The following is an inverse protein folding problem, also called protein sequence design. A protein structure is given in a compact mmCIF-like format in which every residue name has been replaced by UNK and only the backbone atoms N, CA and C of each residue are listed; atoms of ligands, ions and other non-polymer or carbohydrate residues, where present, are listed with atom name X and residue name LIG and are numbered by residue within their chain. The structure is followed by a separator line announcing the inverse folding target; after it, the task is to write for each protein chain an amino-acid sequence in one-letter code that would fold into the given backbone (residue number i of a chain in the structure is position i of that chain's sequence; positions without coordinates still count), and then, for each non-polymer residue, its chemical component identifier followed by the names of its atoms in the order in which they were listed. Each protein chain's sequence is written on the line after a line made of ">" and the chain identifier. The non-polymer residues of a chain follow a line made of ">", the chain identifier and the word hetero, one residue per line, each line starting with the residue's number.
data_IF_775793162479
#
_entry.id   IF_775793162479
#
_cell.length_a   1.000
_cell.length_b   1.000
_cell.length_c   1.000
_cell.angle_alpha   90.00
_cell.angle_beta   90.00
_cell.angle_gamma   90.00
#
_symmetry.space_group_name_H-M   'P 1'
#
loop_
_entity.id
_entity.type
_entity.pdbx_description
1 polymer ?
#
# COMPACT_ATOMS: atom_id res chain seq x y z
N UNK A 1 -19.24 -27.98 -5.83
CA UNK A 1 -17.92 -27.29 -5.23
C UNK A 1 -18.50 -25.87 -4.86
N UNK A 2 -18.32 -26.03 -3.00
CA UNK A 2 -18.97 -24.41 -2.47
C UNK A 2 -18.05 -23.36 -2.89
N UNK A 3 -18.85 -22.32 -2.95
CA UNK A 3 -18.74 -21.38 -3.08
C UNK A 3 -17.73 -20.63 -1.76
N UNK A 4 -16.50 -19.61 -2.17
CA UNK A 4 -15.30 -19.48 -1.55
C UNK A 4 -16.08 -17.91 -1.23
N UNK A 5 -15.74 -17.72 0.25
CA UNK A 5 -15.99 -16.18 0.71
C UNK A 5 -14.58 -15.34 0.51
N UNK A 6 -14.18 -14.47 0.56
CA UNK A 6 -12.71 -13.55 0.18
C UNK A 6 -12.08 -13.88 1.93
N UNK A 7 -11.08 -14.15 2.30
CA UNK A 7 -10.57 -14.75 3.13
C UNK A 7 -10.19 -13.38 4.27
N UNK A 8 -10.37 -12.09 3.09
CA UNK A 8 -9.63 -10.89 4.14
C UNK A 8 -11.38 -10.37 4.95
N UNK A 9 -12.11 -10.40 3.96
CA UNK A 9 -13.57 -10.13 4.38
C UNK A 9 -13.98 -11.10 6.02
N UNK A 10 -13.42 -12.00 6.08
CA UNK A 10 -13.63 -13.11 7.47
C UNK A 10 -13.16 -12.65 8.40
N UNK A 11 -11.94 -11.96 7.90
CA UNK A 11 -10.61 -11.60 9.60
C UNK A 11 -10.75 -10.28 9.23
N UNK A 12 -11.93 -9.91 8.77
CA UNK A 12 -11.95 -8.12 9.39
C UNK A 12 -12.49 -8.03 10.71
N UNK A 13 -12.14 -7.21 11.38
CA UNK A 13 -12.65 -7.01 13.08
C UNK A 13 -11.96 -8.41 14.21
N UNK A 14 -11.45 -9.13 13.53
CA UNK A 14 -10.78 -10.21 14.42
C UNK A 14 -9.10 -9.88 14.17
N UNK A 15 -8.73 -10.72 13.35
CA UNK A 15 -7.16 -10.26 12.95
C UNK A 15 -6.37 -8.99 12.34
N UNK A 16 -7.27 -8.94 11.05
CA UNK A 16 -7.24 -7.64 10.17
C UNK A 16 -8.00 -6.55 10.06
N UNK A 17 -7.49 -5.46 9.80
CA UNK A 17 -7.83 -4.44 9.73
C UNK A 17 -8.67 -3.66 8.23
N UNK A 18 -9.28 -2.80 7.85
CA UNK A 18 -9.99 -2.35 6.81
C UNK A 18 -8.40 -1.50 6.23
N UNK A 19 -8.37 -1.38 4.81
CA UNK A 19 -7.64 -0.41 4.11
C UNK A 19 -8.06 0.73 4.21
N UNK A 20 -8.93 1.36 3.91
CA UNK A 20 -9.86 2.42 4.51
C UNK A 20 -10.57 2.40 5.76
N UNK A 21 -10.09 3.78 6.37
CA UNK A 21 -10.84 3.74 7.87
C UNK A 21 -11.41 5.34 7.74
N UNK A 22 -12.68 5.30 7.04
CA UNK A 22 -13.09 6.65 7.03
C UNK A 22 -15.19 6.26 6.52
N UNK A 23 -15.84 7.10 6.76
CA UNK A 23 -17.71 7.27 6.44
C UNK A 23 -17.77 8.29 5.72
N UNK A 24 -18.73 8.36 4.64
CA UNK A 24 -19.57 8.78 3.79
C UNK A 24 -20.79 8.79 4.05
N UNK A 25 -21.92 9.99 3.25
CA UNK A 25 -22.96 9.56 3.22
C UNK A 25 -23.33 8.44 1.68
N UNK A 26 -24.23 7.94 0.80
CA UNK A 26 -24.56 7.50 0.00
C UNK A 26 -23.88 7.94 -1.14
N UNK A 27 -24.57 9.23 -1.55
CA UNK A 27 -24.29 10.03 -3.07
C UNK A 27 -22.82 10.72 -3.20
N UNK A 28 -22.11 10.70 -1.82
CA UNK A 28 -19.85 10.85 -1.59
C UNK A 28 -19.75 9.69 -1.68
N UNK A 29 -20.26 8.43 -1.45
CA UNK A 29 -19.49 7.35 -0.73
C UNK A 29 -18.86 6.81 -2.35
N UNK A 30 -19.04 6.94 -3.76
CA UNK A 30 -18.82 6.08 -4.18
C UNK A 30 -17.47 6.99 -5.18
N UNK A 31 -17.71 8.11 -5.18
CA UNK A 31 -16.88 9.03 -5.66
C UNK A 31 -15.06 8.96 -4.56
N UNK A 32 -15.60 8.96 -3.48
CA UNK A 32 -14.47 8.32 -2.18
C UNK A 32 -13.49 7.48 -2.57
N UNK A 33 -14.20 6.06 -2.83
CA UNK A 33 -14.00 5.32 -2.91
C UNK A 33 -12.93 5.00 -3.90
N UNK A 34 -13.33 5.67 -5.23
CA UNK A 34 -12.36 5.51 -6.34
C UNK A 34 -11.29 6.69 -6.53
N UNK A 35 -11.50 7.76 -5.70
CA UNK A 35 -10.24 8.42 -5.22
C UNK A 35 -9.39 8.00 -4.73
N UNK A 36 -9.51 6.89 -4.06
CA UNK A 36 -9.01 6.13 -3.05
C UNK A 36 -8.24 4.76 -3.68
N UNK A 37 -8.77 4.34 -4.15
CA UNK A 37 -8.52 3.54 -5.51
C UNK A 37 -7.28 3.74 -6.27
N UNK A 38 -7.52 4.91 -6.67
CA UNK A 38 -6.87 5.83 -7.49
C UNK A 38 -5.11 6.37 -6.79
N UNK A 39 -5.49 6.90 -5.66
CA UNK A 39 -4.10 7.24 -4.13
C UNK A 39 -3.46 6.03 -4.45
N UNK A 40 -3.97 4.63 -3.94
CA UNK A 40 -3.48 3.41 -4.09
C UNK A 40 -2.53 3.08 -5.08
N UNK A 41 -2.62 3.32 -6.35
CA UNK A 41 -2.88 2.65 -7.86
C UNK A 41 -1.49 3.67 -7.94
N UNK A 42 -1.43 4.89 -7.75
CA UNK A 42 -0.58 6.09 -7.97
C UNK A 42 0.74 5.91 -6.86
N UNK A 43 0.54 5.85 -6.21
CA UNK A 43 1.51 5.27 -4.69
C UNK A 43 2.27 4.32 -5.04
N UNK A 44 1.23 3.41 -5.19
CA UNK A 44 1.98 1.78 -5.52
C UNK A 44 2.54 1.87 -6.70
N UNK A 45 2.55 2.53 -7.78
CA UNK A 45 3.48 2.72 -8.94
C UNK A 45 4.70 3.03 -9.04
N UNK A 46 4.51 4.57 -8.57
CA UNK A 46 5.50 5.03 -7.63
C UNK A 46 6.81 4.86 -6.89
N UNK A 47 6.25 4.07 -5.89
CA UNK A 47 6.86 3.59 -4.40
C UNK A 47 7.38 2.26 -4.87
N UNK A 48 6.71 1.41 -5.96
CA UNK A 48 7.33 0.01 -5.97
C UNK A 48 8.76 -0.39 -5.77
N UNK A 49 9.76 0.55 -5.65
CA UNK A 49 11.06 -0.17 -5.78
C UNK A 49 11.06 0.14 -4.02
N UNK A 50 10.73 0.73 -2.78
CA UNK A 50 10.09 1.13 -2.05
C UNK A 50 9.86 -0.26 -0.74
N UNK A 51 9.17 -1.13 -1.98
CA UNK A 51 8.62 -2.26 -1.25
C UNK A 51 7.05 -1.91 -0.55
N UNK A 52 6.58 -1.49 -0.96
CA UNK A 52 4.93 -0.97 -0.57
C UNK A 52 3.83 -2.10 -0.21
N UNK A 53 3.97 -2.94 0.97
CA UNK A 53 3.04 -4.18 0.67
C UNK A 53 1.23 -3.36 0.64
N UNK A 54 0.86 -2.23 1.84
CA UNK A 54 0.21 -1.59 1.66
C UNK A 54 -0.33 -0.46 2.19
N UNK A 55 -1.24 0.36 1.75
CA UNK A 55 -1.12 1.59 1.94
C UNK A 55 -2.75 1.85 2.65
N UNK A 56 -2.95 2.42 3.80
CA UNK A 56 -3.82 2.53 4.63
C UNK A 56 -4.23 4.31 4.57
N UNK A 57 -5.88 4.04 4.25
CA UNK A 57 -6.63 5.83 4.09
C UNK A 57 -7.34 5.89 5.19
N UNK A 58 -7.18 6.91 5.64
CA UNK A 58 -7.86 7.34 6.45
C UNK A 58 -8.26 9.13 6.61
N UNK A 59 -9.92 9.05 6.16
CA UNK A 59 -10.38 11.15 6.16
C UNK A 59 -11.20 10.91 7.11
N UNK A 60 -10.77 12.53 7.34
CA UNK A 60 -11.36 12.94 8.46
C UNK A 60 -11.32 14.57 7.46
N UNK A 61 -12.90 14.66 7.66
CA UNK A 61 -13.11 16.16 7.38
C UNK A 61 -12.82 16.46 5.96
N UNK A 62 -11.56 17.42 5.69
CA UNK A 62 -10.91 18.01 4.51
C UNK A 62 -9.39 17.30 4.31
N UNK A 63 -9.21 16.62 5.59
CA UNK A 63 -7.96 16.01 5.89
C UNK A 63 -7.74 14.28 4.96
N UNK A 64 -6.96 13.94 4.18
CA UNK A 64 -6.66 12.62 4.28
C UNK A 64 -5.66 12.15 4.99
N UNK A 65 -5.49 11.31 5.35
CA UNK A 65 -4.35 10.97 6.23
C UNK A 65 -3.69 9.43 5.20
N UNK A 66 -2.51 8.98 4.63
CA UNK A 66 -1.96 8.33 4.09
C UNK A 66 -1.08 7.79 5.01
N UNK A 67 -1.19 5.85 5.35
CA UNK A 67 -0.26 5.41 6.20
C UNK A 67 0.50 4.18 5.16
N UNK A 68 1.60 4.65 4.61
CA UNK A 68 2.13 4.03 3.55
C UNK A 68 3.32 3.32 4.51
N UNK A 69 2.77 1.62 4.67
CA UNK A 69 3.84 0.53 4.83
C UNK A 69 5.07 0.38 4.13
N UNK A 70 6.19 0.52 4.54
CA UNK A 70 7.15 0.04 3.09
C UNK A 70 8.33 -0.79 3.96
N UNK A 71 9.18 -1.69 3.08
CA UNK A 71 10.58 -2.11 3.45
C UNK A 71 11.54 -1.22 3.28
N UNK A 72 11.95 -0.45 2.42
CA UNK A 72 12.37 1.04 2.79
C UNK A 72 11.86 2.45 3.21
N UNK A 73 11.97 2.19 4.20
CA UNK A 73 11.60 4.19 4.57
C UNK A 73 12.57 4.85 4.11
N UNK A 74 13.94 5.39 3.78
CA UNK A 74 14.39 5.90 3.32
C UNK A 74 14.47 6.22 1.73
N UNK A 75 14.08 5.50 0.59
CA UNK A 75 13.73 5.97 0.26
C UNK A 75 12.11 6.87 -0.49
N UNK A 76 11.61 6.65 0.68
CA UNK A 76 9.94 7.03 0.65
C UNK A 76 10.04 8.43 1.29
N UNK A 77 11.36 8.77 2.13
CA UNK A 77 11.24 10.11 2.89
C UNK A 77 12.11 11.26 2.15
N UNK A 78 13.09 10.46 1.32
CA UNK A 78 14.00 11.10 0.65
C UNK A 78 15.18 11.82 1.17
N UNK A 79 15.99 12.80 1.08
CA UNK A 79 16.90 13.68 1.69
C UNK A 79 16.29 14.06 2.41
N UNK A 80 16.82 14.50 3.69
CA UNK A 80 15.76 15.60 4.36
C UNK A 80 14.37 15.61 4.59
N UNK A 81 13.70 14.37 4.35
CA UNK A 81 12.32 14.40 3.76
C UNK A 81 11.79 15.55 2.70
N UNK A 82 12.31 15.79 1.71
CA UNK A 82 11.87 16.43 0.63
C UNK A 82 10.72 15.57 -0.26
N UNK A 83 10.89 15.22 -0.23
CA UNK A 83 10.45 14.04 -1.46
C UNK A 83 8.85 13.36 -0.81
N UNK A 84 9.05 13.01 0.29
CA UNK A 84 7.45 12.83 1.03
C UNK A 84 6.68 14.49 0.97
N UNK A 85 7.23 15.80 1.35
CA UNK A 85 6.69 17.25 1.08
C UNK A 85 6.28 17.26 0.09
N UNK A 86 7.18 16.78 -1.17
CA UNK A 86 6.35 16.84 -2.76
C UNK A 86 5.28 15.98 -2.88
N UNK A 87 5.44 15.18 -2.52
CA UNK A 87 4.05 13.96 -2.62
C UNK A 87 2.93 14.47 -2.28
N UNK A 88 3.30 15.02 -0.95
CA UNK A 88 1.94 15.38 0.14
C UNK A 88 1.40 16.54 -0.89
N UNK A 89 2.44 17.72 -1.46
CA UNK A 89 2.06 18.62 -1.77
C UNK A 89 1.35 18.69 -3.27
N UNK A 90 1.86 17.19 -4.22
CA UNK A 90 1.11 16.92 -5.48
C UNK A 90 -0.38 16.37 -4.96
N UNK A 91 -0.30 15.63 -4.22
CA UNK A 91 -1.44 14.90 -3.83
C UNK A 91 -2.34 15.99 -3.28
N UNK A 92 -2.19 17.07 -2.54
CA UNK A 92 -2.83 17.96 -2.30
C UNK A 92 -3.27 19.29 -2.66
N UNK A 93 -3.00 19.58 -4.07
CA UNK A 93 -3.42 19.74 -5.46
C UNK A 93 -4.28 18.94 -6.47
N UNK A 94 -3.56 17.93 -6.28
CA UNK A 94 -4.53 16.62 -7.28
C UNK A 94 -5.97 16.86 -6.49
N UNK A 95 -6.39 16.56 -5.32
CA UNK A 95 -7.61 16.18 -4.77
C UNK A 95 -8.09 17.35 -4.06
N UNK A 96 -7.14 18.70 -3.67
CA UNK A 96 -7.77 19.80 -3.04
C UNK A 96 -8.43 19.87 -1.84
N UNK A 97 -7.59 18.92 -0.85
CA UNK A 97 -7.51 18.23 0.48
C UNK A 97 -6.27 18.29 0.94
N UNK A 98 -6.14 19.10 2.44
CA UNK A 98 -4.90 18.60 2.46
C UNK A 98 -4.38 17.03 2.97
N UNK A 99 -3.56 16.65 2.64
CA UNK A 99 -3.04 15.48 2.55
C UNK A 99 -1.54 15.11 3.45
N UNK A 100 -1.33 14.09 4.43
CA UNK A 100 -0.60 14.12 5.01
C UNK A 100 -0.26 12.29 5.16
N UNK A 101 0.90 12.17 4.72
CA UNK A 101 1.66 11.18 4.50
C UNK A 101 2.45 10.63 5.63
N UNK A 102 2.32 9.45 6.35
CA UNK A 102 2.81 8.67 7.33
C UNK A 102 3.73 7.54 7.03
N UNK A 103 4.80 7.38 7.63
CA UNK A 103 5.38 6.04 6.98
C UNK A 103 5.81 5.17 7.96
N UNK A 104 5.21 3.78 7.88
CA UNK A 104 5.55 2.48 8.76
C UNK A 104 6.93 1.35 8.60
N UNK A 105 7.45 1.66 8.96
CA UNK A 105 8.79 0.49 8.61
C UNK A 105 8.47 -0.95 8.74
N UNK A 106 8.61 -1.50 7.82
CA UNK A 106 8.18 -3.34 7.87
C UNK A 106 9.66 -3.75 8.41
N UNK A 107 9.76 -3.91 9.69
CA UNK A 107 11.04 -4.38 10.51
C UNK A 107 11.55 -5.56 9.32
N UNK A 108 10.72 -6.79 9.22
CA UNK A 108 10.95 -8.13 8.70
C UNK A 108 9.98 -8.27 7.00
N UNK A 109 10.97 -7.80 6.42
CA UNK A 109 9.96 -7.59 4.93
C UNK A 109 9.84 -9.41 4.00
N UNK A 110 11.17 -10.33 4.41
CA UNK A 110 10.79 -11.29 4.43
C UNK A 110 9.81 -12.35 5.07
N UNK A 111 9.13 -11.62 5.91
CA UNK A 111 7.57 -12.47 6.27
C UNK A 111 6.31 -11.86 5.60
N UNK A 112 6.81 -11.01 4.87
CA UNK A 112 4.88 -10.12 4.50
C UNK A 112 5.04 -10.98 3.17
N UNK A 113 4.14 -11.23 3.04
CA UNK A 113 3.28 -12.77 2.19
C UNK A 113 3.72 -11.82 0.72
N UNK A 114 3.19 -10.28 0.51
CA UNK A 114 2.77 -9.40 -0.84
C UNK A 114 4.48 -8.88 -1.46
N UNK A 115 5.61 -8.84 -0.32
CA UNK A 115 6.71 -8.08 -0.54
C UNK A 115 7.38 -10.03 -0.86
N UNK A 116 7.15 -10.86 -0.73
CA UNK A 116 7.78 -12.09 -1.02
C UNK A 116 6.99 -12.75 -2.59
N UNK A 117 5.64 -12.26 -2.67
CA UNK A 117 5.57 -12.45 -4.16
C UNK A 117 6.09 -11.90 -4.90
N UNK A 118 6.13 -9.98 -4.91
CA UNK A 118 6.70 -9.15 -5.60
C UNK A 118 8.12 -9.53 -5.85
N UNK A 119 8.95 -10.10 -5.12
CA UNK A 119 9.96 -10.49 -4.93
C UNK A 119 10.29 -11.90 -6.21
N UNK A 120 9.32 -12.94 -6.09
CA UNK A 120 9.10 -13.58 -6.71
C UNK A 120 8.92 -13.24 -7.74
N UNK A 121 7.95 -12.66 -8.59
CA UNK A 121 7.62 -12.14 -9.64
C UNK A 121 8.65 -11.37 -10.65
N UNK A 122 9.43 -10.59 -9.92
CA UNK A 122 10.72 -9.41 -10.42
C UNK A 122 11.87 -10.50 -10.43
N UNK A 123 11.57 -12.23 -9.74
CA UNK A 123 12.75 -13.05 -9.96
C UNK A 123 12.28 -13.56 -11.64
N UNK A 124 11.08 -13.64 -11.81
CA UNK A 124 10.10 -14.38 -12.71
C UNK A 124 10.86 -13.61 -14.40
N UNK A 125 10.16 -12.35 -14.10
CA UNK A 125 10.51 -11.17 -14.99
C UNK A 125 12.37 -11.19 -15.67
N UNK A 126 13.01 -11.76 -14.65
CA UNK A 126 14.69 -11.85 -15.02
C UNK A 126 14.80 -12.71 -15.60
N UNK A 127 13.93 -14.29 -15.46
CA UNK A 127 13.91 -15.03 -16.51
C UNK A 127 14.56 -16.34 -15.22
N UNK A 128 14.70 -16.09 -14.29
CA UNK A 128 14.79 -17.23 -13.32
C UNK A 128 13.84 -18.46 -13.48
N UNK A 129 13.96 -19.38 -13.42
CA UNK A 129 13.43 -20.21 -13.45
C UNK A 129 12.61 -20.38 -11.90
N UNK A 130 11.24 -20.58 -12.41
CA UNK A 130 10.35 -20.66 -11.29
C UNK A 130 10.33 -21.59 -10.14
N UNK A 131 11.13 -22.84 -10.05
CA UNK A 131 11.62 -23.79 -9.14
C UNK A 131 12.35 -22.64 -8.22
N UNK A 132 13.74 -22.42 -8.92
CA UNK A 132 14.98 -21.86 -8.28
C UNK A 132 14.18 -20.21 -7.24
N UNK A 133 13.28 -19.34 -8.63
CA UNK A 133 12.68 -18.49 -7.37
C UNK A 133 12.10 -18.65 -6.74
N UNK A 134 11.57 -19.97 -6.21
CA UNK A 134 10.43 -20.17 -4.90
C UNK A 134 11.50 -20.56 -4.23
N UNK A 135 12.48 -21.45 -4.28
CA UNK A 135 12.95 -22.23 -3.39
C UNK A 135 14.00 -21.34 -2.68
N UNK A 136 14.54 -20.36 -3.42
CA UNK A 136 15.47 -18.74 -3.03
C UNK A 136 14.61 -18.32 -1.77
N UNK A 137 13.19 -17.62 -2.17
CA UNK A 137 12.73 -16.82 -1.79
C UNK A 137 11.57 -17.70 -0.12
N UNK A 138 11.62 -19.17 0.00
CA UNK A 138 11.41 -19.59 1.30
C UNK A 138 12.45 -20.41 1.80
N UNK A 139 13.74 -19.78 1.69
CA UNK A 139 14.90 -20.39 2.24
C UNK A 139 15.71 -19.08 2.98
N UNK A 140 14.86 -17.69 2.75
CA UNK A 140 15.15 -16.87 3.70
C UNK A 140 14.17 -16.62 5.08
#
# INVERSE_FOLDING_TARGET
>A
MGQKVNPNGLRVGVIKNWDSRWFAKDNVFGDLLVEDYEIRKDLKKRLYDAGVPAIEIERKNDEIKIMIQCARPGMVVGRGGEDIKKLEDELTKKYGKKVRCSIIEIKNPDTNATLVAENIAAQLEKRIGFRRAMKQSMGR
#
